data_IF_765545952380
#
_entry.id   IF_765545952380
#
_cell.length_a   1.000
_cell.length_b   1.000
_cell.length_c   1.000
_cell.angle_alpha   90.00
_cell.angle_beta   90.00
_cell.angle_gamma   90.00
#
_symmetry.space_group_name_H-M   'P 1'
#
loop_
_entity.id
_entity.type
_entity.pdbx_description
1 polymer ?
#
# COMPACT_ATOMS: atom_id res chain seq x y z
N UNK A 1 0.84 5.72 4.40
CA UNK A 1 0.72 6.14 5.34
C UNK A 1 1.03 5.06 6.49
N UNK A 2 1.01 4.21 6.45
CA UNK A 2 1.61 2.87 7.10
C UNK A 2 2.61 2.07 6.28
N UNK A 3 2.76 0.92 6.54
CA UNK A 3 3.62 -0.14 5.80
C UNK A 3 2.31 -1.23 5.17
N UNK A 4 2.25 -2.07 4.25
CA UNK A 4 2.22 -3.12 3.45
C UNK A 4 2.51 -4.39 4.12
N UNK A 5 1.75 -5.14 3.89
CA UNK A 5 1.93 -6.63 4.46
C UNK A 5 1.06 -7.31 5.53
N UNK A 6 -0.15 -6.70 6.40
CA UNK A 6 -0.71 -7.46 7.05
C UNK A 6 -1.28 -8.38 7.07
N UNK A 7 -2.05 -8.82 5.99
CA UNK A 7 -2.60 -9.64 5.10
C UNK A 7 -1.85 -11.11 5.35
N UNK A 8 -0.46 -10.82 4.83
CA UNK A 8 0.90 -11.89 5.03
C UNK A 8 1.20 -12.12 6.19
N UNK A 9 1.15 -11.10 6.91
CA UNK A 9 1.98 -11.12 8.68
C UNK A 9 0.40 -12.16 9.00
N UNK A 10 -0.66 -11.50 9.02
CA UNK A 10 -1.52 -12.72 9.76
C UNK A 10 -1.70 -14.27 9.22
N UNK A 11 -1.81 -14.65 7.88
CA UNK A 11 -1.65 -15.91 7.21
C UNK A 11 -0.69 -16.61 7.48
N UNK A 12 0.80 -15.97 8.19
CA UNK A 12 2.08 -16.42 8.52
C UNK A 12 1.86 -17.13 9.89
N UNK A 13 1.04 -16.24 11.15
CA UNK A 13 0.77 -16.66 12.08
C UNK A 13 -0.26 -17.75 12.06
N UNK A 14 -1.39 -17.53 11.07
CA UNK A 14 -2.22 -18.65 11.09
C UNK A 14 -1.65 -20.28 10.89
N UNK A 15 -0.68 -20.03 10.11
CA UNK A 15 0.45 -21.32 9.91
C UNK A 15 1.57 -21.71 10.42
N UNK A 16 1.49 -20.76 11.63
CA UNK A 16 2.46 -20.79 12.38
C UNK A 16 3.66 -20.63 12.60
N UNK A 17 4.39 -19.87 11.18
CA UNK A 17 5.16 -19.38 10.34
C UNK A 17 6.13 -17.59 10.70
N UNK A 18 4.91 -17.15 11.69
CA UNK A 18 4.86 -15.63 11.91
C UNK A 18 5.98 -15.26 13.41
N UNK A 19 6.31 -14.69 13.27
CA UNK A 19 7.10 -13.62 14.43
C UNK A 19 6.15 -13.47 15.34
N UNK A 20 6.48 -13.15 16.72
CA UNK A 20 5.38 -12.42 17.68
C UNK A 20 5.84 -11.09 17.53
N UNK A 21 7.10 -10.50 17.60
CA UNK A 21 7.46 -9.56 17.08
C UNK A 21 6.95 -8.68 16.42
N UNK A 22 6.82 -9.50 14.96
CA UNK A 22 6.33 -8.56 14.09
C UNK A 22 4.94 -8.24 14.01
N UNK A 23 4.16 -9.49 14.81
CA UNK A 23 2.66 -9.41 14.97
C UNK A 23 2.41 -8.45 15.78
N UNK A 24 3.04 -8.18 16.94
CA UNK A 24 2.82 -6.79 18.12
C UNK A 24 2.93 -5.60 17.50
N UNK A 25 4.14 -5.53 16.04
CA UNK A 25 4.45 -4.30 15.25
C UNK A 25 3.05 -3.71 14.76
N UNK A 26 2.71 -4.97 13.93
CA UNK A 26 1.61 -5.12 13.17
C UNK A 26 0.14 -4.58 14.03
N UNK A 27 -0.21 -5.31 15.15
CA UNK A 27 -1.24 -5.07 15.88
C UNK A 27 -0.97 -3.47 16.70
N UNK A 28 0.36 -3.12 16.75
CA UNK A 28 0.53 -1.41 17.11
C UNK A 28 0.08 -0.68 16.24
N UNK A 29 0.81 -1.04 14.80
CA UNK A 29 0.23 -0.01 14.08
C UNK A 29 -1.46 -0.42 13.59
N UNK A 30 -2.06 -1.51 13.64
CA UNK A 30 -3.35 -1.43 13.12
C UNK A 30 -3.88 -0.83 14.00
N UNK A 31 -3.91 -0.82 15.38
CA UNK A 31 -4.82 0.47 16.63
C UNK A 31 -4.45 1.70 16.61
N UNK A 32 -3.37 1.94 15.52
CA UNK A 32 -3.25 3.59 15.70
C UNK A 32 -3.86 4.27 14.95
N UNK A 33 -5.21 5.33 15.31
CA UNK A 33 -6.32 5.88 14.13
C UNK A 33 -5.67 7.03 13.32
N UNK A 34 -5.90 6.60 12.02
CA UNK A 34 -5.09 7.83 11.06
C UNK A 34 -6.33 9.00 10.65
N UNK A 35 -7.14 8.87 11.77
CA UNK A 35 -8.01 10.73 12.09
C UNK A 35 -7.26 11.65 11.82
N UNK A 36 -6.59 11.97 12.48
CA UNK A 36 -5.03 13.23 12.45
C UNK A 36 -4.79 13.17 10.86
N UNK A 37 -4.34 12.15 10.52
CA UNK A 37 -3.21 12.73 8.83
C UNK A 37 -4.26 12.40 7.92
N UNK A 38 -5.60 12.11 8.10
CA UNK A 38 -6.81 11.90 7.06
C UNK A 38 -7.24 12.86 7.24
N UNK A 39 -7.44 13.86 7.97
CA UNK A 39 -7.75 15.64 8.17
C UNK A 39 -6.44 16.64 7.38
N UNK A 40 -5.44 16.20 7.09
CA UNK A 40 -4.39 16.97 6.63
C UNK A 40 -5.05 16.39 5.13
N UNK A 41 -4.73 15.48 4.61
CA UNK A 41 -4.81 14.91 3.41
C UNK A 41 -6.05 15.36 2.85
N UNK A 42 -7.19 15.42 3.54
CA UNK A 42 -8.36 15.76 2.90
C UNK A 42 -8.37 17.44 2.54
N UNK A 43 -7.47 17.88 2.80
CA UNK A 43 -7.09 19.28 2.62
C UNK A 43 -6.83 19.77 1.47
N UNK A 44 -6.10 18.78 0.89
CA UNK A 44 -4.92 18.67 -0.16
C UNK A 44 -5.01 18.04 -1.31
N UNK A 45 -5.55 16.35 -1.37
CA UNK A 45 -5.87 15.57 -1.84
C UNK A 45 -6.87 15.40 -3.03
N UNK A 46 -6.36 15.29 -4.27
CA UNK A 46 -7.41 14.91 -5.50
C UNK A 46 -8.03 13.66 -5.36
N UNK A 47 -7.65 13.08 -4.76
CA UNK A 47 -8.85 11.41 -4.46
C UNK A 47 -7.93 10.92 -3.30
N UNK A 48 -8.61 10.05 -2.26
CA UNK A 48 -7.86 9.52 -1.08
C UNK A 48 -8.66 8.00 -1.07
N UNK A 49 -7.72 7.06 -0.55
CA UNK A 49 -8.73 5.75 -0.06
C UNK A 49 -7.95 5.13 0.45
N UNK A 50 -8.41 4.54 1.38
CA UNK A 50 -7.68 3.46 2.61
C UNK A 50 -7.79 1.93 1.64
N UNK A 51 -6.62 1.66 2.21
CA UNK A 51 -6.15 0.30 1.63
C UNK A 51 -6.48 -0.71 1.99
N UNK A 52 -7.44 -1.64 1.57
CA UNK A 52 -7.68 -2.75 2.11
C UNK A 52 -7.92 -4.44 1.46
N UNK A 53 -9.30 -4.93 1.10
CA UNK A 53 -9.28 -6.26 0.98
C UNK A 53 -8.55 -6.87 -0.50
N UNK A 54 -8.34 -5.62 -1.18
CA UNK A 54 -8.02 -5.45 -2.57
C UNK A 54 -6.49 -4.87 -3.02
N UNK A 55 -5.58 -5.26 -1.63
CA UNK A 55 -4.55 -4.48 -1.57
C UNK A 55 -3.90 -3.17 -2.27
N UNK A 56 -3.14 -3.18 -2.75
CA UNK A 56 -2.68 -1.80 -3.39
C UNK A 56 -2.82 -1.37 -4.80
N UNK A 57 -2.55 -2.65 -4.84
CA UNK A 57 -2.45 -2.29 -6.93
C UNK A 57 -4.09 -2.25 -7.09
N UNK A 58 -5.29 -3.46 -6.37
CA UNK A 58 -6.60 -3.04 -6.66
C UNK A 58 -6.93 -1.81 -6.40
N UNK A 59 -7.04 -0.85 -5.54
CA UNK A 59 -7.17 0.16 -4.59
C UNK A 59 -6.77 1.32 -5.74
N UNK A 60 -4.94 1.35 -5.66
CA UNK A 60 -4.66 2.27 -6.97
C UNK A 60 -5.55 1.90 -8.27
N UNK A 61 -5.54 1.25 -8.96
CA UNK A 61 -6.22 0.72 -10.38
C UNK A 61 -7.94 1.38 -9.79
N UNK A 62 -8.50 1.66 -9.11
CA UNK A 62 -9.96 2.25 -9.01
C UNK A 62 -9.69 3.80 -9.12
N UNK A 63 -8.70 3.95 -8.56
CA UNK A 63 -7.95 5.57 -8.68
C UNK A 63 -8.14 5.94 -9.88
N UNK A 64 -7.03 5.14 -10.79
CA UNK A 64 -6.64 5.67 -11.97
C UNK A 64 -7.65 5.11 -13.19
N UNK A 65 -8.96 4.02 -12.45
CA UNK A 65 -9.42 4.00 -13.96
C UNK A 65 -10.78 5.51 -13.78
N UNK A 66 -11.10 5.60 -12.64
CA UNK A 66 -12.53 6.21 -12.32
C UNK A 66 -11.19 7.93 -12.96
N UNK A 67 -10.41 8.59 -12.70
CA UNK A 67 -9.72 9.44 -12.84
C UNK A 67 -9.07 9.45 -14.41
N UNK A 68 -9.29 8.58 -15.36
CA UNK A 68 -8.91 8.23 -16.51
C UNK A 68 -6.87 8.74 -16.62
N UNK A 69 -6.80 8.34 -15.96
CA UNK A 69 -5.43 8.35 -15.85
C UNK A 69 -3.97 7.05 -15.72
N UNK A 70 -2.86 7.02 -16.05
CA UNK A 70 -1.93 6.01 -15.92
C UNK A 70 -1.45 6.39 -14.49
N UNK A 71 -0.49 5.36 -14.05
CA UNK A 71 0.54 5.42 -12.51
C UNK A 71 1.55 4.97 -12.75
N UNK A 72 2.69 5.52 -12.40
CA UNK A 72 4.00 4.84 -12.26
C UNK A 72 4.06 4.61 -10.76
N UNK A 73 4.20 3.14 -10.29
CA UNK A 73 4.43 2.51 -9.22
C UNK A 73 5.86 2.33 -8.64
N UNK A 74 6.40 2.66 -7.53
CA UNK A 74 7.96 2.59 -7.24
C UNK A 74 8.23 1.58 -6.16
N UNK A 75 8.23 0.36 -6.69
CA UNK A 75 8.28 -0.98 -5.84
C UNK A 75 8.96 -0.77 -4.26
N UNK A 76 10.19 -0.44 -4.73
CA UNK A 76 11.50 -0.12 -3.31
C UNK A 76 11.03 1.09 -2.44
N UNK A 77 9.75 1.92 -3.28
CA UNK A 77 9.56 3.02 -2.11
C UNK A 77 8.45 2.62 -1.44
N UNK A 78 8.05 1.60 -1.48
CA UNK A 78 6.60 1.19 -0.68
C UNK A 78 6.93 0.58 0.53
N UNK A 79 6.75 1.25 1.65
CA UNK A 79 6.86 0.62 3.25
C UNK A 79 6.26 -0.92 3.17
N UNK A 80 6.83 -1.52 3.55
CA UNK A 80 6.55 -3.38 4.09
C UNK A 80 6.81 -3.19 5.50
N UNK A 81 6.07 -4.32 6.41
CA UNK A 81 6.08 -4.67 7.68
C UNK A 81 7.33 -5.62 7.95
N UNK A 82 8.43 -5.48 8.97
CA UNK A 82 9.32 -6.34 9.06
C UNK A 82 8.38 -7.82 8.88
N UNK A 83 9.15 -8.86 8.50
CA UNK A 83 8.41 -10.26 8.21
C UNK A 83 8.13 -10.32 7.22
N UNK A 84 7.26 -9.62 6.35
CA UNK A 84 6.12 -9.77 5.50
C UNK A 84 7.16 -10.32 4.04
N UNK A 85 8.22 -9.34 3.86
CA UNK A 85 8.84 -9.94 2.53
C UNK A 85 9.48 -11.64 2.89
N UNK A 86 9.74 -11.59 3.72
CA UNK A 86 10.22 -13.62 4.08
C UNK A 86 9.19 -14.52 4.04
N UNK A 87 8.13 -14.05 4.97
CA UNK A 87 6.85 -14.84 4.57
C UNK A 87 6.62 -15.10 2.94
N UNK A 88 6.67 -14.04 2.25
CA UNK A 88 6.28 -14.23 0.96
C UNK A 88 8.06 -14.43 0.05
N UNK A 89 8.76 -14.84 0.64
CA UNK A 89 9.70 -15.15 -0.05
C UNK A 89 9.41 -17.45 0.36
N UNK A 90 8.79 -17.01 1.31
CA UNK A 90 8.47 -18.90 1.89
C UNK A 90 6.82 -19.35 1.13
N UNK A 91 6.58 -18.35 0.30
CA UNK A 91 5.53 -18.65 -0.94
C UNK A 91 4.01 -18.55 0.53
N UNK A 92 4.07 -17.83 1.56
CA UNK A 92 2.77 -17.54 2.33
C UNK A 92 2.40 -16.44 1.63
N UNK A 93 0.09 -16.47 1.34
CA UNK A 93 0.03 -15.81 0.69
C UNK A 93 -1.17 -15.69 1.73
N UNK A 94 -1.73 -14.40 1.93
CA UNK A 94 -3.69 -14.56 2.14
C UNK A 94 -3.99 -15.67 1.34
N UNK A 95 -5.66 -15.74 1.83
CA UNK A 95 -6.55 -16.82 1.34
C UNK A 95 -7.48 -16.14 0.32
N UNK A 96 -6.89 -14.20 0.31
CA UNK A 96 -7.69 -13.61 -1.29
C UNK A 96 -6.85 -12.86 -1.96
N UNK A 97 -5.86 -13.73 -1.54
CA UNK A 97 -4.55 -13.35 -2.80
C UNK A 97 -4.50 -13.62 -4.15
N UNK A 98 -4.92 -14.52 -4.67
CA UNK A 98 -5.14 -15.09 -5.94
C UNK A 98 -6.40 -14.48 -6.72
N UNK A 99 -7.55 -13.79 -5.68
CA UNK A 99 -8.46 -13.41 -6.65
C UNK A 99 -7.73 -11.78 -6.67
N UNK A 100 -6.87 -11.11 -5.93
CA UNK A 100 -6.68 -9.70 -6.14
C UNK A 100 -5.12 -9.83 -7.34
N UNK A 101 -4.44 -11.06 -7.51
CA UNK A 101 -3.12 -11.00 -8.43
C UNK A 101 -4.22 -11.08 -9.63
N UNK A 102 -5.48 -11.05 -10.00
CA UNK A 102 -5.91 -10.54 -11.27
C UNK A 102 -5.96 -9.32 -11.91
N UNK A 103 -5.81 -8.34 -10.98
CA UNK A 103 -5.27 -7.12 -11.38
C UNK A 103 -3.99 -6.77 -11.84
N UNK A 104 -3.10 -7.98 -11.58
CA UNK A 104 -2.12 -7.70 -12.50
C UNK A 104 -2.28 -7.15 -14.04
N UNK A 105 -3.43 -8.57 -14.40
CA UNK A 105 -3.42 -7.81 -16.04
C UNK A 105 -3.65 -6.78 -16.34
N UNK A 106 -3.84 -5.46 -15.55
CA UNK A 106 -3.79 -4.43 -15.92
C UNK A 106 -2.37 -3.41 -15.84
N UNK A 107 -1.35 -4.13 -15.01
CA UNK A 107 -0.11 -3.94 -14.95
C UNK A 107 1.09 -4.66 -15.96
N UNK A 108 1.68 -3.52 -15.96
CA UNK A 108 3.57 -3.22 -16.92
C UNK A 108 4.27 -3.71 -15.54
N UNK A 109 4.67 -4.67 -15.53
CA UNK A 109 5.58 -5.02 -14.90
C UNK A 109 6.58 -4.91 -15.36
N UNK A 110 7.98 -3.80 -14.95
CA UNK A 110 9.28 -3.16 -15.38
C UNK A 110 10.14 -3.93 -14.58
N UNK A 111 9.72 -4.43 -13.22
CA UNK A 111 11.06 -5.18 -12.40
C UNK A 111 10.78 -6.60 -12.22
N UNK A 112 12.22 -6.77 -11.67
CA UNK A 112 12.39 -8.34 -11.52
C UNK A 112 12.24 -9.10 -9.94
N UNK A 113 12.06 -7.80 -9.13
CA UNK A 113 11.55 -7.63 -7.92
C UNK A 113 10.28 -8.66 -8.04
N UNK A 114 9.76 -9.31 -6.25
CA UNK A 114 8.29 -10.11 -5.93
C UNK A 114 7.46 -8.98 -5.97
N UNK A 115 6.40 -8.75 -6.59
CA UNK A 115 5.29 -7.99 -6.37
C UNK A 115 4.27 -8.58 -5.78
N UNK A 116 4.57 -9.46 -5.01
CA UNK A 116 3.06 -10.03 -4.12
C UNK A 116 2.62 -9.11 -3.64
N UNK A 117 3.10 -8.29 -2.85
CA UNK A 117 2.72 -7.32 -1.81
C UNK A 117 1.66 -6.44 -2.19
N UNK A 118 1.89 -5.97 -3.57
CA UNK A 118 1.15 -5.59 -3.97
C UNK A 118 -1.01 -5.79 -4.67
N UNK A 119 -0.35 -6.93 -4.00
CA UNK A 119 -1.50 -7.66 -4.22
C UNK A 119 -2.02 -8.65 -2.74
N UNK A 120 -1.16 -8.17 -1.75
CA UNK A 120 -1.54 -8.68 -0.24
C UNK A 120 -3.04 -7.62 0.00
N UNK A 121 -3.73 -8.31 1.01
CA UNK A 121 -5.35 -7.73 1.38
C UNK A 121 -4.74 -7.10 2.41
N UNK A 122 -5.06 -5.99 2.98
CA UNK A 122 -4.82 -5.29 4.33
C UNK A 122 -6.06 -5.05 5.43
N UNK A 123 -5.44 -5.00 6.47
CA UNK A 123 -6.63 -5.22 7.79
C UNK A 123 -6.09 -3.43 8.74
N UNK A 124 -7.20 -2.66 8.27
CA UNK A 124 -6.42 -1.73 8.96
C UNK A 124 -5.46 -0.89 8.26
N UNK A 125 -5.64 -1.08 7.06
CA UNK A 125 -4.20 -0.88 6.30
C UNK A 125 -4.33 0.86 5.76
N UNK A 126 -3.02 1.34 5.32
CA UNK A 126 -2.42 3.01 4.95
C UNK A 126 -3.96 3.81 3.86
N UNK A 127 -3.73 5.08 4.52
CA UNK A 127 -4.09 5.12 3.53
C UNK A 127 -3.61 5.53 2.42
N UNK A 128 -4.09 5.85 1.17
CA UNK A 128 -3.80 6.15 -0.28
C UNK A 128 -3.87 7.25 -0.96
N UNK A 129 -2.84 8.28 -1.07
CA UNK A 129 -3.89 9.50 -1.73
C UNK A 129 -2.83 10.38 -3.14
N UNK A 130 -3.54 10.97 -3.77
CA UNK A 130 -2.90 11.50 -5.08
C UNK A 130 -3.33 12.88 -4.34
N UNK A 131 -1.68 13.92 -4.30
CA UNK A 131 -1.72 15.37 -4.04
C UNK A 131 -0.58 15.75 -5.05
N UNK A 132 -1.52 17.48 -4.96
CA UNK A 132 0.00 17.63 -6.18
C UNK A 132 1.16 17.74 -5.80
N UNK A 133 2.09 18.06 -6.83
CA UNK A 133 3.56 17.84 -6.08
C UNK A 133 4.42 19.18 -5.22
N UNK A 134 3.31 20.17 -5.53
CA UNK A 134 3.55 21.51 -4.64
C UNK A 134 3.23 21.22 -3.13
N UNK A 135 2.36 20.18 -2.97
CA UNK A 135 2.31 19.81 -1.44
C UNK A 135 2.55 19.00 -0.81
N UNK A 136 3.37 17.64 -1.62
CA UNK A 136 3.48 16.53 -1.06
C UNK A 136 5.14 17.04 0.13
N UNK A 137 5.75 17.78 0.04
CA UNK A 137 6.81 18.38 1.11
C UNK A 137 5.70 18.59 2.18
N UNK A 138 4.92 19.71 2.60
CA UNK A 138 3.68 19.88 3.60
C UNK A 138 3.28 18.66 4.14
N UNK A 139 2.86 17.66 3.27
CA UNK A 139 1.53 16.41 3.69
C UNK A 139 3.40 15.61 4.47
N UNK A 140 4.48 15.24 3.78
CA UNK A 140 5.05 14.59 4.58
C UNK A 140 5.94 15.44 6.20
N UNK A 141 6.00 16.27 6.06
CA UNK A 141 5.90 17.26 7.07
C UNK A 141 4.83 17.33 8.31
N UNK A 142 3.99 17.46 7.68
CA UNK A 142 2.78 17.09 8.92
C UNK A 142 2.32 15.67 9.46
N UNK A 143 2.59 14.36 8.30
CA UNK A 143 2.85 13.07 8.46
C UNK A 143 3.39 12.84 9.73
N UNK A 144 5.12 13.45 9.66
CA UNK A 144 5.83 13.44 10.38
C UNK A 144 6.06 13.37 12.32
N UNK A 145 5.11 15.25 11.96
CA UNK A 145 4.63 15.90 13.05
C UNK A 145 3.42 14.59 14.25
N UNK A 146 2.91 14.00 13.58
CA UNK A 146 1.65 12.97 13.75
C UNK A 146 2.03 11.96 14.07
N UNK A 147 3.97 11.59 13.98
CA UNK A 147 4.30 10.08 13.78
C UNK A 147 3.63 8.91 13.08
N UNK A 148 3.56 9.78 11.62
CA UNK A 148 2.94 9.11 10.48
C UNK A 148 3.92 9.04 10.01
N UNK A 149 4.80 7.65 8.97
CA UNK A 149 5.71 7.90 7.51
C UNK A 149 4.69 7.82 6.73
N UNK A 150 4.40 8.51 6.29
CA UNK A 150 4.47 9.31 4.82
C UNK A 150 5.02 9.15 3.52
N UNK A 151 4.88 8.26 2.73
CA UNK A 151 5.86 8.08 1.49
C UNK A 151 5.05 8.24 0.38
N UNK A 152 6.23 8.77 -0.18
CA UNK A 152 5.91 8.51 -2.10
C UNK A 152 6.46 7.54 -2.83
N UNK A 153 4.60 7.31 -2.94
CA UNK A 153 5.57 5.47 -3.98
C UNK A 153 5.16 5.41 -5.40
N UNK A 154 4.90 6.45 -5.73
CA UNK A 154 4.95 7.05 -7.04
C UNK A 154 4.35 8.17 -7.80
N UNK A 155 3.76 8.30 -8.62
CA UNK A 155 3.35 9.64 -9.73
C UNK A 155 2.01 9.26 -10.51
N UNK A 156 0.92 9.54 -10.98
CA UNK A 156 0.07 9.39 -11.84
C UNK A 156 0.61 10.40 -13.11
N UNK A 157 0.25 9.96 -14.30
CA UNK A 157 0.71 10.14 -15.52
C UNK A 157 -0.43 10.09 -16.43
N UNK A 158 -0.30 11.28 -17.32
CA UNK A 158 -1.19 11.23 -18.73
C UNK A 158 -1.27 9.88 -19.29
N UNK A 159 -2.43 9.45 -19.61
CA UNK A 159 -2.81 8.20 -20.31
C UNK A 159 -3.18 7.28 -19.64
N UNK A 160 -3.99 6.17 -20.49
CA UNK A 160 -4.59 4.54 -20.18
C UNK A 160 -4.22 4.45 -18.86
N UNK A 161 -5.33 3.99 -18.24
CA UNK A 161 -5.89 4.02 -16.66
C UNK A 161 -4.87 2.07 -16.52
N UNK A 162 -3.60 2.53 -16.71
CA UNK A 162 -2.57 1.18 -16.48
C UNK A 162 -1.64 1.96 -15.47
N UNK A 163 -0.97 0.71 -14.38
CA UNK A 163 -0.01 0.91 -13.60
C UNK A 163 0.90 0.45 -14.50
N UNK A 164 2.52 1.22 -14.03
CA UNK A 164 3.73 0.60 -14.67
C UNK A 164 4.40 0.42 -12.94
N UNK A 165 5.00 -0.47 -12.92
CA UNK A 165 5.58 -0.73 -11.59
C UNK A 165 7.03 -1.27 -11.98
N UNK A 166 7.23 -0.25 -11.83
CA UNK A 166 9.33 -0.14 -11.94
C UNK A 166 10.08 -0.26 -10.26
#
# INVERSE_FOLDING_TARGET
TKPLGSGVLLAGEMRFEGEGQDLKNLFDAMSKSQSSIANVLRKVANSMTDITGFGLGGHLLNIVSKSNVGAKLYLDQIPVYPGAKNLIAKDIRSSIFENNYMYSERMIIKTTANTDILFDPQTSGPLLATVPKSKVKGVIKSGEKLGFECKVIGELTIGKPYIEVL
#
